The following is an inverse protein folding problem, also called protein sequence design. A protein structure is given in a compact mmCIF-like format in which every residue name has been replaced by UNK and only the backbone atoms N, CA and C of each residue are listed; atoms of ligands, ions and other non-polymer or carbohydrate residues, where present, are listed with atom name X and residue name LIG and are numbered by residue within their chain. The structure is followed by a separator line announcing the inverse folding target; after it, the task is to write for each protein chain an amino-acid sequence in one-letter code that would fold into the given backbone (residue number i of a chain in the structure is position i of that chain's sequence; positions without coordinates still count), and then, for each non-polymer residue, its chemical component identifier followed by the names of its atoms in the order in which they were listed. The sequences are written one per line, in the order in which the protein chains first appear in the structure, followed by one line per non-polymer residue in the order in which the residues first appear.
data_IF_834828243309
#
_entry.id   IF_834828243309
#
_cell.length_a   1.000
_cell.length_b   1.000
_cell.length_c   1.000
_cell.angle_alpha   90.00
_cell.angle_beta   90.00
_cell.angle_gamma   90.00
#
_symmetry.space_group_name_H-M   'P 1'
#
loop_
_entity.id
_entity.type
_entity.pdbx_description
1 polymer ?
#
# COMPACT_ATOMS: atom_id res chain seq x y z
N UNK A 1 32.02 -40.32 3.04
CA UNK A 1 32.69 -38.57 2.35
C UNK A 1 33.84 -38.37 2.23
N UNK A 2 34.28 -38.79 1.23
CA UNK A 2 36.06 -38.24 0.99
C UNK A 2 35.99 -38.29 -0.78
N UNK A 3 35.96 -37.48 -1.71
CA UNK A 3 36.49 -37.45 -3.21
C UNK A 3 38.06 -37.73 -2.85
N UNK A 4 38.28 -39.05 -4.00
CA UNK A 4 39.52 -38.95 -3.77
C UNK A 4 39.92 -38.42 -5.24
N UNK A 5 40.49 -37.02 -4.75
CA UNK A 5 40.85 -36.31 -6.44
C UNK A 5 42.36 -37.06 -7.34
N UNK A 6 42.99 -36.75 -7.72
CA UNK A 6 43.66 -36.74 -8.99
C UNK A 6 45.08 -36.79 -7.95
N UNK A 7 46.08 -37.54 -8.07
CA UNK A 7 47.04 -37.70 -7.63
C UNK A 7 48.15 -37.41 -8.73
N UNK A 8 49.11 -36.37 -8.21
CA UNK A 8 50.58 -36.35 -9.17
C UNK A 8 51.52 -36.66 -8.12
N UNK A 9 52.97 -36.98 -9.07
CA UNK A 9 53.78 -37.38 -8.40
C UNK A 9 54.76 -36.10 -7.48
N UNK A 10 55.80 -36.34 -6.94
CA UNK A 10 56.10 -35.54 -5.74
C UNK A 10 56.40 -34.24 -6.40
N UNK A 11 56.79 -33.56 -7.39
CA UNK A 11 57.42 -32.68 -8.76
C UNK A 11 56.23 -32.12 -9.01
N UNK A 12 55.09 -32.64 -9.16
CA UNK A 12 53.53 -32.24 -9.85
C UNK A 12 53.75 -31.99 -11.34
N UNK A 13 54.51 -32.69 -12.03
CA UNK A 13 54.81 -32.81 -13.29
C UNK A 13 54.33 -34.12 -13.93
N UNK A 14 53.57 -34.94 -13.11
CA UNK A 14 53.52 -36.40 -13.76
C UNK A 14 51.70 -36.56 -12.87
N UNK A 15 50.59 -36.98 -14.06
CA UNK A 15 49.88 -37.54 -12.98
C UNK A 15 49.17 -38.53 -12.82
N UNK A 16 49.90 -39.62 -11.17
CA UNK A 16 49.79 -40.55 -11.50
C UNK A 16 48.46 -41.65 -11.36
N UNK A 17 47.74 -40.72 -10.67
CA UNK A 17 46.20 -41.21 -10.93
C UNK A 17 45.18 -40.18 -11.11
N UNK A 18 44.01 -40.88 -11.92
CA UNK A 18 42.90 -39.93 -12.41
C UNK A 18 42.18 -39.40 -11.27
N UNK A 19 41.84 -40.13 -10.08
CA UNK A 19 40.82 -40.09 -9.29
C UNK A 19 39.74 -41.44 -9.77
N UNK A 20 39.10 -41.13 -9.41
CA UNK A 20 37.60 -41.67 -9.73
C UNK A 20 36.95 -40.55 -10.46
N UNK A 21 35.82 -41.37 -11.20
CA UNK A 21 34.47 -40.42 -12.06
C UNK A 21 34.41 -39.60 -10.93
N UNK A 22 33.97 -38.25 -11.38
CA UNK A 22 33.36 -37.03 -10.26
C UNK A 22 32.15 -38.09 -9.98
N UNK A 23 31.33 -37.90 -8.10
CA UNK A 23 30.02 -38.06 -8.11
C UNK A 23 29.44 -36.57 -9.35
N UNK A 24 29.10 -37.77 -9.69
CA UNK A 24 28.21 -37.33 -10.65
C UNK A 24 26.73 -36.93 -9.65
N UNK A 25 26.96 -35.78 -9.42
CA UNK A 25 25.60 -34.93 -8.41
C UNK A 25 24.20 -35.26 -9.34
N UNK A 26 23.69 -35.99 -8.80
CA UNK A 26 22.81 -37.00 -9.54
C UNK A 26 21.77 -35.67 -9.62
N UNK A 27 20.88 -35.12 -10.53
CA UNK A 27 20.44 -33.80 -10.67
C UNK A 27 19.22 -34.04 -9.83
N UNK A 28 19.57 -32.62 -9.06
CA UNK A 28 18.65 -33.00 -8.04
C UNK A 28 16.87 -33.13 -8.31
N UNK A 29 16.44 -33.64 -7.62
CA UNK A 29 14.71 -33.87 -8.08
C UNK A 29 14.08 -33.19 -6.53
N UNK A 30 13.22 -31.88 -6.53
CA UNK A 30 12.46 -31.46 -5.64
C UNK A 30 11.21 -31.17 -6.35
N UNK A 31 9.82 -31.88 -5.57
CA UNK A 31 8.70 -31.49 -5.92
C UNK A 31 8.36 -30.25 -5.09
N UNK A 32 8.23 -29.38 -5.36
CA UNK A 32 7.81 -27.84 -4.47
C UNK A 32 5.97 -27.51 -4.67
N UNK A 33 5.66 -27.43 -3.75
CA UNK A 33 4.26 -26.72 -3.78
C UNK A 33 4.10 -25.61 -2.86
N UNK A 34 3.60 -24.99 -3.90
CA UNK A 34 3.16 -23.53 -3.03
C UNK A 34 2.14 -23.49 -2.39
N UNK A 35 2.16 -22.69 -1.55
CA UNK A 35 0.97 -22.24 -0.48
C UNK A 35 0.29 -20.91 -0.82
N UNK A 36 -0.95 -20.42 -1.22
CA UNK A 36 -1.77 -19.43 -1.48
C UNK A 36 -1.91 -19.82 -2.85
N UNK A 37 -2.34 -18.53 -3.24
CA UNK A 37 -3.07 -18.75 -4.79
C UNK A 37 -2.49 -19.62 -5.82
N UNK A 38 -3.32 -19.63 -6.70
CA UNK A 38 -2.98 -20.53 -7.62
C UNK A 38 -2.05 -20.65 -9.04
N UNK A 39 -0.98 -21.66 -8.48
CA UNK A 39 0.17 -21.45 -9.56
C UNK A 39 -0.47 -21.28 -10.99
N UNK A 40 0.07 -20.17 -11.74
CA UNK A 40 -0.79 -20.17 -13.28
C UNK A 40 0.34 -20.61 -14.55
N UNK A 41 1.37 -19.83 -13.93
CA UNK A 41 2.80 -20.38 -14.81
C UNK A 41 3.99 -21.01 -14.05
N UNK A 42 4.71 -21.84 -14.71
CA UNK A 42 6.43 -22.08 -14.26
C UNK A 42 6.99 -22.22 -15.22
N UNK A 43 7.79 -20.95 -15.16
CA UNK A 43 9.08 -20.86 -16.81
C UNK A 43 10.51 -21.53 -16.39
N UNK A 44 10.95 -22.15 -17.19
CA UNK A 44 12.44 -21.65 -17.11
C UNK A 44 13.33 -20.67 -17.44
N UNK A 45 14.05 -20.33 -16.49
CA UNK A 45 14.80 -18.89 -16.70
C UNK A 45 16.10 -19.02 -17.43
N UNK A 46 16.41 -18.01 -17.88
CA UNK A 46 17.87 -18.50 -18.41
C UNK A 46 18.77 -18.18 -17.39
N UNK A 47 20.17 -17.73 -17.92
CA UNK A 47 21.59 -17.22 -17.32
C UNK A 47 21.28 -15.91 -16.67
N UNK A 48 20.39 -14.91 -17.07
CA UNK A 48 20.50 -13.61 -17.41
C UNK A 48 19.26 -13.44 -16.43
N UNK A 49 18.16 -14.34 -15.95
CA UNK A 49 16.70 -13.98 -15.60
C UNK A 49 15.94 -14.05 -15.81
N UNK A 50 15.91 -14.19 -17.50
CA UNK A 50 14.88 -14.02 -18.70
C UNK A 50 14.02 -14.81 -18.71
N UNK A 51 12.93 -15.50 -18.58
CA UNK A 51 12.27 -16.33 -19.01
C UNK A 51 11.94 -16.62 -20.57
N UNK A 52 12.14 -18.04 -20.60
CA UNK A 52 12.61 -18.57 -21.93
C UNK A 52 11.13 -18.85 -21.92
N UNK A 53 10.73 -20.16 -23.56
CA UNK A 53 9.45 -20.10 -24.32
C UNK A 53 9.45 -21.79 -23.39
N UNK A 54 10.18 -22.26 -22.87
CA UNK A 54 10.20 -23.62 -21.73
C UNK A 54 9.50 -23.22 -20.71
N UNK A 55 8.10 -24.16 -20.78
CA UNK A 55 7.26 -24.38 -19.28
C UNK A 55 7.87 -25.86 -18.31
N UNK A 56 7.88 -25.40 -17.13
CA UNK A 56 7.75 -26.54 -16.06
C UNK A 56 6.04 -27.28 -16.57
N UNK A 57 5.91 -28.21 -16.44
CA UNK A 57 4.25 -28.92 -16.20
C UNK A 57 4.02 -28.72 -14.63
N UNK A 58 3.09 -28.53 -14.56
CA UNK A 58 2.66 -28.57 -12.77
C UNK A 58 1.00 -29.77 -12.87
N UNK A 59 0.53 -30.16 -11.60
CA UNK A 59 -0.77 -29.86 -11.35
C UNK A 59 -0.95 -29.46 -9.79
N UNK A 60 -2.09 -28.43 -10.25
CA UNK A 60 -2.58 -26.99 -9.61
C UNK A 60 -1.04 -26.67 -8.92
N UNK A 61 -0.76 -26.61 -7.87
CA UNK A 61 0.57 -25.81 -7.25
C UNK A 61 1.53 -26.22 -6.83
N UNK A 62 1.60 -27.76 -7.68
CA UNK A 62 2.73 -28.25 -7.23
C UNK A 62 3.53 -28.57 -8.32
N UNK A 63 4.51 -28.16 -8.74
CA UNK A 63 5.45 -28.98 -10.03
C UNK A 63 7.05 -29.59 -9.29
N UNK A 64 7.50 -30.19 -10.04
CA UNK A 64 8.81 -30.95 -10.38
C UNK A 64 9.75 -30.42 -10.83
N UNK A 65 11.06 -30.24 -9.93
CA UNK A 65 12.47 -29.81 -10.98
C UNK A 65 13.11 -31.29 -10.71
N UNK A 66 13.56 -32.11 -11.72
CA UNK A 66 14.27 -32.67 -11.82
C UNK A 66 15.49 -33.20 -12.59
N UNK A 67 16.04 -31.51 -12.90
CA UNK A 67 17.21 -31.19 -13.58
C UNK A 67 17.45 -30.95 -15.33
N UNK A 68 16.08 -31.40 -15.70
CA UNK A 68 15.92 -31.93 -16.92
C UNK A 68 16.35 -30.48 -17.92
N UNK A 69 15.77 -29.13 -17.51
CA UNK A 69 15.72 -27.77 -17.89
C UNK A 69 17.65 -27.63 -17.79
N UNK A 70 18.18 -27.99 -16.73
CA UNK A 70 19.95 -27.40 -16.43
C UNK A 70 19.96 -25.76 -16.46
N UNK A 71 18.93 -25.35 -15.52
CA UNK A 71 18.91 -23.84 -15.33
C UNK A 71 18.95 -24.02 -13.46
N UNK A 72 19.50 -22.38 -13.04
CA UNK A 72 19.59 -22.33 -11.43
C UNK A 72 18.28 -21.67 -11.15
N UNK A 73 17.16 -21.12 -12.31
CA UNK A 73 16.18 -19.99 -11.63
C UNK A 73 15.13 -20.80 -12.21
N UNK A 74 13.50 -20.27 -11.79
CA UNK A 74 12.16 -20.41 -12.06
C UNK A 74 11.63 -19.21 -12.08
N UNK A 75 10.73 -18.54 -12.96
CA UNK A 75 9.90 -18.05 -12.78
C UNK A 75 8.18 -18.77 -12.34
N UNK A 76 7.84 -18.03 -11.49
CA UNK A 76 6.53 -18.68 -10.91
C UNK A 76 5.71 -17.47 -11.29
N UNK A 77 4.33 -17.53 -11.80
CA UNK A 77 3.32 -16.52 -11.73
C UNK A 77 2.20 -17.36 -11.22
N UNK A 78 1.52 -16.65 -9.96
CA UNK A 78 0.06 -17.27 -9.24
C UNK A 78 -1.21 -16.79 -10.00
N UNK A 79 -1.88 -16.98 -10.31
CA UNK A 79 -3.49 -15.57 -10.06
C UNK A 79 -3.06 -15.07 -9.50
N UNK A 80 -3.32 -13.81 -9.39
CA UNK A 80 -3.70 -13.02 -8.25
C UNK A 80 -5.13 -13.14 -8.01
N UNK A 81 -5.30 -13.45 -6.29
CA UNK A 81 -6.81 -14.05 -6.47
C UNK A 81 -7.80 -12.56 -6.24
N UNK A 82 -7.42 -11.90 -6.80
CA UNK A 82 -8.49 -10.53 -6.41
C UNK A 82 -7.53 -9.95 -7.77
N UNK A 83 -8.47 -8.24 -7.75
CA UNK A 83 -8.10 -7.07 -8.17
C UNK A 83 -7.14 -6.33 -7.23
N UNK A 84 -5.95 -5.82 -7.15
CA UNK A 84 -5.30 -5.13 -6.64
C UNK A 84 -5.90 -4.35 -5.47
N UNK A 85 -6.30 -4.12 -4.39
CA UNK A 85 -6.41 -3.53 -3.04
C UNK A 85 -6.38 -1.97 -3.64
N UNK A 86 -7.38 -1.14 -4.12
CA UNK A 86 -7.17 -0.04 -4.55
C UNK A 86 -7.94 1.61 -2.90
N UNK A 87 -7.09 2.29 -2.85
CA UNK A 87 -7.99 2.97 -2.07
C UNK A 87 -9.09 4.06 -2.73
N UNK A 88 -9.86 3.34 -2.10
CA UNK A 88 -11.49 4.47 -2.86
C UNK A 88 -12.03 5.32 -1.59
N UNK A 89 -11.14 5.77 -0.47
CA UNK A 89 -11.66 7.06 -0.21
C UNK A 89 -10.62 7.54 1.27
N UNK A 90 -10.32 8.80 1.30
CA UNK A 90 -9.74 9.50 2.45
C UNK A 90 -10.55 10.67 2.99
N UNK A 91 -10.41 10.41 3.86
CA UNK A 91 -10.91 11.53 5.19
C UNK A 91 -10.47 11.68 6.25
N UNK A 92 -10.74 13.05 6.07
CA UNK A 92 -10.47 13.80 7.61
C UNK A 92 -11.28 13.43 9.22
N UNK A 93 -10.91 13.14 9.70
CA UNK A 93 -11.32 12.89 11.40
C UNK A 93 -10.65 13.76 12.23
N UNK A 94 -11.60 13.92 13.39
CA UNK A 94 -10.93 14.57 14.99
C UNK A 94 -11.54 13.04 15.81
N UNK A 95 -10.27 12.59 17.16
CA UNK A 95 -11.13 12.57 18.03
C UNK A 95 -12.07 13.34 19.25
N UNK A 96 -12.06 14.15 18.66
CA UNK A 96 -13.29 15.63 19.49
C UNK A 96 -14.41 15.56 19.06
N UNK A 97 -14.34 14.77 17.09
CA UNK A 97 -15.71 14.51 16.75
C UNK A 97 -16.44 13.90 17.73
N UNK A 98 -17.54 14.17 17.22
CA UNK A 98 -18.78 13.30 17.96
C UNK A 98 -19.30 12.10 17.03
N UNK A 99 -20.19 11.31 17.31
CA UNK A 99 -20.64 10.43 16.18
C UNK A 99 -21.65 11.32 15.56
N UNK A 100 -22.69 11.74 16.24
CA UNK A 100 -23.50 12.43 15.26
C UNK A 100 -23.08 13.43 14.15
N UNK A 101 -21.63 14.20 15.08
CA UNK A 101 -21.58 15.10 13.90
C UNK A 101 -20.56 14.31 12.90
N UNK A 102 -19.73 13.02 12.75
CA UNK A 102 -19.14 12.08 11.71
C UNK A 102 -20.12 11.61 10.66
N UNK A 103 -21.58 11.41 11.10
CA UNK A 103 -22.78 10.93 10.68
C UNK A 103 -23.19 12.35 9.61
N UNK A 104 -23.50 13.50 9.85
CA UNK A 104 -23.60 14.53 9.06
C UNK A 104 -22.88 14.64 8.27
N UNK A 105 -21.65 14.58 8.43
CA UNK A 105 -20.24 14.54 7.33
C UNK A 105 -20.39 13.72 6.66
N UNK A 106 -20.25 12.01 6.68
CA UNK A 106 -20.78 11.73 5.96
C UNK A 106 -21.76 10.07 6.79
N UNK A 107 -22.90 10.77 5.90
CA UNK A 107 -24.30 10.07 6.50
C UNK A 107 -24.15 8.24 6.12
N UNK A 108 -24.67 7.87 7.35
CA UNK A 108 -24.67 6.08 7.15
C UNK A 108 -23.33 5.68 7.55
N UNK A 109 -22.31 5.81 7.49
CA UNK A 109 -20.90 5.83 7.60
C UNK A 109 -20.10 6.17 8.29
N UNK A 110 -20.06 7.67 8.63
CA UNK A 110 -19.77 8.11 10.02
C UNK A 110 -18.02 8.12 10.37
N UNK A 111 -17.87 8.31 8.47
CA UNK A 111 -16.15 8.27 8.64
C UNK A 111 -15.25 9.74 8.81
N UNK A 112 -15.91 10.19 9.42
CA UNK A 112 -14.99 11.65 8.71
C UNK A 112 -15.71 12.89 7.74
N UNK A 113 -14.96 13.59 7.53
CA UNK A 113 -15.19 14.36 6.61
C UNK A 113 -13.98 13.51 5.36
N UNK A 114 -15.05 13.77 4.16
CA UNK A 114 -14.54 13.12 3.05
C UNK A 114 -13.83 14.49 2.27
N UNK A 115 -12.71 13.61 1.94
CA UNK A 115 -11.31 15.08 1.13
C UNK A 115 -11.75 14.84 -0.58
N UNK A 116 -11.64 15.61 -0.68
CA UNK A 116 -12.12 16.22 -2.18
C UNK A 116 -11.14 15.62 -3.26
N UNK A 117 -11.40 15.03 -4.48
CA UNK A 117 -10.84 14.30 -5.47
C UNK A 117 -10.61 15.07 -6.90
N UNK A 118 -9.90 15.18 -7.94
CA UNK A 118 -10.11 15.67 -9.23
C UNK A 118 -9.55 16.81 -8.85
N UNK A 119 -10.20 17.75 -9.65
CA UNK A 119 -10.16 18.73 -9.95
C UNK A 119 -10.54 19.92 -8.69
N UNK A 120 -11.53 19.39 -7.71
CA UNK A 120 -11.68 20.16 -6.50
C UNK A 120 -10.34 19.79 -5.44
N UNK A 121 -10.03 18.92 -5.34
CA UNK A 121 -9.02 17.76 -4.46
C UNK A 121 -8.28 19.24 -3.62
N UNK A 122 -7.78 19.87 -4.17
CA UNK A 122 -7.17 20.78 -3.37
C UNK A 122 -7.97 21.78 -2.52
N UNK A 123 -9.17 22.17 -2.86
CA UNK A 123 -10.30 22.85 -2.02
C UNK A 123 -10.04 23.04 -0.69
N UNK A 124 -9.42 23.89 0.29
CA UNK A 124 -9.64 23.26 1.39
C UNK A 124 -10.25 23.15 2.47
N UNK A 125 -9.75 22.48 3.38
CA UNK A 125 -10.92 21.80 4.49
C UNK A 125 -10.96 23.03 5.63
N UNK A 126 -11.94 23.36 5.77
CA UNK A 126 -12.41 24.47 6.81
C UNK A 126 -11.99 24.13 8.33
N UNK A 127 -12.24 23.11 8.64
CA UNK A 127 -12.26 22.47 10.00
C UNK A 127 -10.97 22.42 11.01
N UNK A 128 -11.30 22.53 11.93
CA UNK A 128 -10.04 22.83 12.91
C UNK A 128 -9.62 21.54 13.87
N UNK A 129 -8.80 20.96 14.37
CA UNK A 129 -8.37 20.16 15.25
C UNK A 129 -8.55 19.06 14.26
N UNK A 130 -8.32 18.49 13.26
CA UNK A 130 -8.15 17.36 12.17
C UNK A 130 -6.66 16.57 13.09
N UNK A 131 -7.27 15.60 13.59
CA UNK A 131 -5.65 14.69 14.05
C UNK A 131 -5.73 13.53 14.01
N UNK A 132 -6.77 12.88 12.98
CA UNK A 132 -7.00 11.68 12.51
C UNK A 132 -6.87 11.78 10.69
N UNK A 133 -6.59 11.00 10.26
CA UNK A 133 -6.68 10.37 8.69
C UNK A 133 -7.30 9.18 8.67
N UNK A 134 -8.18 8.51 7.83
CA UNK A 134 -9.05 7.38 7.78
C UNK A 134 -8.84 7.46 6.00
N UNK A 135 -8.33 6.15 5.57
CA UNK A 135 -8.20 5.79 4.26
C UNK A 135 -8.95 4.24 3.99
N UNK A 136 -9.95 3.98 3.07
CA UNK A 136 -10.92 3.29 2.77
C UNK A 136 -10.36 2.17 1.57
N UNK A 137 -10.39 1.01 1.41
CA UNK A 137 -9.74 0.36 1.02
C UNK A 137 -11.11 -0.10 -0.15
N UNK A 138 -10.74 -0.75 -1.58
CA UNK A 138 -11.73 -1.87 -2.38
C UNK A 138 -12.06 -2.91 -2.04
N UNK A 139 -10.97 -3.33 -1.01
CA UNK A 139 -11.50 -5.20 -0.36
C UNK A 139 -10.56 -4.97 1.21
N UNK A 140 -10.90 -6.06 2.14
CA UNK A 140 -10.02 -6.52 3.29
C UNK A 140 -8.03 -6.78 2.42
N UNK A 141 -7.22 -5.65 3.45
CA UNK A 141 -6.52 -5.81 3.22
C UNK A 141 -5.27 -5.97 4.72
N UNK A 142 -4.45 -5.95 4.94
CA UNK A 142 -3.24 -5.87 5.54
C UNK A 142 -2.53 -4.87 5.96
N UNK A 143 -2.37 -4.05 6.60
CA UNK A 143 -2.15 -2.49 6.82
C UNK A 143 -0.77 -2.48 7.55
N UNK A 144 0.68 -2.65 7.20
CA UNK A 144 1.70 -2.38 8.03
C UNK A 144 2.23 -1.64 8.84
N UNK A 145 2.57 -1.43 9.95
CA UNK A 145 3.22 -0.44 10.73
C UNK A 145 4.01 0.27 9.77
N UNK A 146 4.04 1.65 9.83
CA UNK A 146 4.39 2.44 9.35
C UNK A 146 4.59 2.89 7.66
N UNK A 147 3.30 1.90 7.16
CA UNK A 147 2.82 1.99 5.87
C UNK A 147 2.48 3.63 5.53
N UNK A 148 2.06 4.46 6.29
CA UNK A 148 1.78 5.97 6.27
C UNK A 148 2.69 6.84 6.59
N UNK A 149 3.36 7.93 5.76
CA UNK A 149 3.63 8.95 6.45
C UNK A 149 3.02 10.34 5.97
N UNK A 150 3.17 11.05 6.49
CA UNK A 150 1.75 12.33 6.58
C UNK A 150 3.11 13.64 6.18
N UNK A 151 3.11 14.38 5.48
CA UNK A 151 4.07 15.17 5.66
C UNK A 151 3.14 16.76 4.81
N UNK A 152 3.41 17.79 6.07
CA UNK A 152 2.96 19.19 5.63
C UNK A 152 3.70 19.66 5.10
N UNK A 153 3.36 21.27 4.49
CA UNK A 153 4.54 22.29 3.82
C UNK A 153 4.88 22.82 5.52
N UNK A 154 5.00 22.95 6.43
CA UNK A 154 5.40 23.18 7.57
C UNK A 154 6.17 22.24 8.49
N UNK A 155 5.55 21.20 8.06
CA UNK A 155 6.51 20.37 8.55
C UNK A 155 6.07 18.62 8.84
N UNK A 156 6.87 17.67 9.60
CA UNK A 156 5.64 16.55 9.21
C UNK A 156 5.13 16.14 10.13
N UNK A 157 3.96 15.41 10.06
CA UNK A 157 3.18 14.86 11.39
C UNK A 157 3.39 13.79 11.48
N UNK A 158 3.78 13.39 12.70
CA UNK A 158 3.77 12.08 13.45
C UNK A 158 2.78 11.07 13.01
N UNK A 159 2.85 9.89 12.93
CA UNK A 159 1.43 9.41 12.97
C UNK A 159 2.07 8.10 13.83
N UNK A 160 0.74 7.45 14.42
CA UNK A 160 1.03 6.27 15.20
C UNK A 160 0.74 4.73 14.55
N UNK A 161 0.49 3.91 15.25
CA UNK A 161 -0.02 3.10 14.59
C UNK A 161 -1.66 2.81 13.77
N UNK A 162 -1.70 2.20 12.84
CA UNK A 162 -3.00 1.94 12.38
C UNK A 162 -3.70 1.38 13.11
N UNK A 163 -5.01 1.75 12.96
CA UNK A 163 -6.34 0.81 13.35
C UNK A 163 -7.24 0.43 12.34
N UNK A 164 -7.20 -0.79 12.12
CA UNK A 164 -7.93 -1.36 10.68
C UNK A 164 -9.22 -1.78 11.17
N UNK A 165 -10.26 -1.48 10.85
CA UNK A 165 -11.60 -2.17 10.62
C UNK A 165 -11.94 -3.36 9.34
N UNK A 166 -11.93 -4.47 9.11
CA UNK A 166 -11.86 -4.98 7.95
C UNK A 166 -13.60 -5.24 7.89
N UNK A 167 -14.77 -5.09 8.56
CA UNK A 167 -16.20 -4.27 8.49
C UNK A 167 -15.79 -3.32 7.30
N UNK A 168 -15.53 -2.25 7.77
CA UNK A 168 -15.39 -1.46 6.72
C UNK A 168 -14.41 -1.02 5.66
N UNK A 169 -13.24 -1.83 5.69
CA UNK A 169 -12.22 -2.04 5.23
C UNK A 169 -11.25 -0.74 5.19
N UNK A 170 -11.54 -0.06 6.39
CA UNK A 170 -10.77 1.53 6.73
C UNK A 170 -9.82 1.15 7.80
N UNK A 171 -8.61 1.74 7.20
CA UNK A 171 -7.67 1.84 8.66
C UNK A 171 -7.92 3.59 8.84
N UNK A 172 -7.13 3.50 9.69
CA UNK A 172 -7.06 5.12 10.60
C UNK A 172 -5.97 5.40 11.66
N UNK A 173 -5.50 6.40 11.41
CA UNK A 173 -4.30 6.62 11.95
C UNK A 173 -4.92 7.95 12.57
N UNK A 174 -3.62 8.37 13.93
CA UNK A 174 -4.11 9.80 14.65
C UNK A 174 -2.59 10.41 14.73
N UNK A 175 -2.71 11.34 14.55
CA UNK A 175 -1.55 12.20 14.04
C UNK A 175 -1.28 12.52 15.87
N UNK A 176 0.23 12.77 15.95
CA UNK A 176 1.11 13.00 16.95
C UNK A 176 0.29 14.60 17.46
N UNK A 177 0.22 15.58 16.52
CA UNK A 177 -0.03 16.75 16.70
C UNK A 177 -1.30 17.29 15.47
N UNK A 178 -2.24 17.62 16.06
CA UNK A 178 -3.31 18.03 14.67
C UNK A 178 -2.84 18.86 14.20
N UNK A 179 -4.03 19.19 12.55
CA UNK A 179 -3.29 20.15 11.68
C UNK A 179 -4.35 21.48 12.26
N UNK A 180 -3.65 22.02 13.19
CA UNK A 180 -4.47 23.06 13.65
C UNK A 180 -4.47 24.63 12.87
N UNK A 181 -3.30 24.67 11.69
CA UNK A 181 -2.51 25.87 11.31
C UNK A 181 -3.11 25.78 9.74
N UNK A 182 -3.05 27.12 8.73
CA UNK A 182 -3.11 26.51 7.29
C UNK A 182 -2.14 25.74 6.86
N UNK A 183 -2.49 25.11 5.86
CA UNK A 183 -1.51 24.11 5.68
C UNK A 183 -1.83 23.33 4.59
N UNK A 184 -0.93 22.48 3.82
CA UNK A 184 -0.92 21.76 2.00
C UNK A 184 0.05 20.42 3.12
N UNK A 185 -1.18 19.51 3.26
CA UNK A 185 -0.54 17.95 3.63
C UNK A 185 -0.29 17.12 2.36
N UNK A 186 0.51 16.31 2.75
CA UNK A 186 0.69 15.53 1.31
C UNK A 186 0.67 13.98 2.41
N UNK A 187 -0.20 13.09 2.02
CA UNK A 187 -0.25 11.61 2.60
C UNK A 187 0.80 10.33 1.52
N UNK A 188 1.87 10.09 2.22
CA UNK A 188 2.31 8.85 1.12
C UNK A 188 1.71 7.66 1.80
N UNK A 189 1.35 6.55 1.01
CA UNK A 189 0.88 5.28 1.55
C UNK A 189 1.50 4.26 0.84
N UNK A 190 2.71 3.77 1.27
CA UNK A 190 3.77 2.84 0.52
C UNK A 190 2.89 1.54 0.25
N UNK A 191 3.25 1.59 -1.24
CA UNK A 191 2.38 0.13 -2.00
C UNK A 191 2.79 -1.15 -1.13
N UNK A 192 3.85 -1.40 -0.94
CA UNK A 192 5.02 -2.11 -0.32
C UNK A 192 4.45 -1.93 1.27
N UNK A 193 3.63 -2.95 2.45
CA UNK A 193 3.39 -2.52 3.29
C UNK A 193 1.64 -2.65 3.28
N UNK A 194 1.31 -2.23 2.52
CA UNK A 194 -0.34 -2.40 1.88
C UNK A 194 -0.59 -3.81 0.98
N UNK A 195 -1.02 -4.89 1.19
CA UNK A 195 -1.70 -5.77 0.86
C UNK A 195 -2.83 -6.42 0.88
N UNK A 196 -3.55 -7.27 -0.28
CA UNK A 196 -5.01 -7.63 -0.27
C UNK A 196 -4.55 -9.13 -1.55
N UNK A 197 -6.00 -9.29 -1.36
CA UNK A 197 -5.75 -10.50 -2.49
C UNK A 197 -5.35 -10.74 -3.79
N UNK A 198 -5.67 -9.37 -4.19
CA UNK A 198 -4.47 -9.03 -5.70
C UNK A 198 -3.28 -8.51 -5.44
N UNK A 199 -2.42 -8.97 -4.15
CA UNK A 199 -1.31 -8.22 -4.20
C UNK A 199 -1.06 -7.27 -3.43
N UNK A 200 -0.18 -6.39 -3.97
CA UNK A 200 0.53 -5.02 -3.28
C UNK A 200 -0.97 -4.12 -3.70
N UNK A 201 -0.70 -2.59 -3.19
CA UNK A 201 -1.64 -1.71 -3.36
C UNK A 201 -1.86 -1.67 -4.95
N UNK A 202 -2.80 -0.89 -5.71
CA UNK A 202 -2.74 -0.15 -6.68
C UNK A 202 -2.67 1.13 -6.27
N UNK A 203 -1.75 1.85 -6.39
CA UNK A 203 -1.73 2.77 -5.33
C UNK A 203 -1.71 3.97 -6.38
N UNK A 204 -1.72 4.10 -7.85
CA UNK A 204 -1.65 5.37 -8.43
C UNK A 204 -2.37 6.12 -8.65
N UNK A 205 -1.95 7.55 -8.33
CA UNK A 205 -2.51 8.82 -8.26
C UNK A 205 -2.22 10.42 -8.83
N UNK A 206 -2.74 10.96 -9.33
CA UNK A 206 -2.76 12.17 -9.75
C UNK A 206 -3.04 12.96 -8.92
N UNK A 207 -2.94 14.23 -8.36
CA UNK A 207 -3.18 15.12 -7.78
C UNK A 207 -3.97 16.41 -8.85
N UNK A 208 -5.13 16.59 -8.33
CA UNK A 208 -5.98 17.64 -8.98
C UNK A 208 -6.99 16.80 -10.45
N UNK A 209 -6.71 15.50 -10.56
CA UNK A 209 -7.06 14.71 -11.60
C UNK A 209 -7.96 13.65 -11.48
N UNK A 210 -7.23 12.20 -10.31
CA UNK A 210 -7.30 11.51 -10.28
C UNK A 210 -9.13 11.39 -9.45
N UNK A 211 -10.06 10.41 -9.84
CA UNK A 211 -10.75 10.12 -8.95
C UNK A 211 -10.59 8.86 -8.21
N UNK A 212 -11.28 8.11 -7.20
CA UNK A 212 -11.22 6.99 -6.10
C UNK A 212 -12.09 5.74 -7.39
N UNK A 213 -11.65 4.97 -7.37
CA UNK A 213 -10.86 4.05 -6.82
C UNK A 213 -9.19 4.46 -7.34
N UNK A 214 -8.46 4.68 -6.62
CA UNK A 214 -6.77 4.60 -6.64
C UNK A 214 -6.24 3.48 -8.06
N UNK A 215 -5.20 3.70 -8.62
CA UNK A 215 -4.36 3.26 -9.32
C UNK A 215 -4.78 3.05 -10.72
N UNK A 216 -4.18 1.94 -11.57
CA UNK A 216 -4.06 1.79 -12.77
C UNK A 216 -5.07 0.52 -13.17
N UNK A 217 -5.40 -0.22 -12.52
CA UNK A 217 -5.55 -1.87 -12.16
C UNK A 217 -4.57 -2.70 -12.36
N UNK A 218 -3.60 -2.26 -11.41
CA UNK A 218 -2.31 -2.98 -11.35
C UNK A 218 -1.31 -2.54 -10.10
N UNK A 219 -1.34 -4.07 -9.41
CA UNK A 219 -0.75 -3.89 -7.89
C UNK A 219 0.73 -2.77 -8.07
N UNK A 220 1.05 -2.17 -7.14
CA UNK A 220 2.36 -1.20 -7.49
C UNK A 220 1.90 0.47 -7.66
N UNK A 221 2.97 1.09 -6.99
CA UNK A 221 3.05 2.67 -7.00
C UNK A 221 2.11 2.89 -5.57
N UNK A 222 2.93 3.83 -5.09
CA UNK A 222 2.68 4.45 -3.70
C UNK A 222 1.51 5.18 -3.65
N UNK A 223 0.60 5.37 -2.84
CA UNK A 223 -0.64 6.38 -3.12
C UNK A 223 -0.37 7.62 -2.03
N UNK A 224 0.26 8.65 -3.51
CA UNK A 224 0.42 10.02 -2.97
C UNK A 224 -0.88 10.72 -2.80
N UNK A 225 -0.89 11.34 -1.60
CA UNK A 225 -2.26 12.28 -1.77
C UNK A 225 -2.28 13.10 -1.23
N UNK A 226 -2.24 14.60 -1.71
CA UNK A 226 -2.10 16.01 -1.24
C UNK A 226 -3.59 16.14 -0.95
N UNK A 227 -3.94 17.37 0.31
CA UNK A 227 -4.84 18.16 0.71
C UNK A 227 -4.57 19.35 1.31
N UNK A 228 -5.26 20.77 1.04
CA UNK A 228 -5.26 21.55 1.56
C UNK A 228 -6.29 21.51 3.21
N UNK A 229 -5.68 22.48 4.30
CA UNK A 229 -6.28 22.61 5.45
C UNK A 229 -6.47 24.16 5.73
N UNK A 230 -7.56 24.50 5.75
CA UNK A 230 -7.50 26.00 6.34
C UNK A 230 -8.50 25.86 7.29
N UNK A 231 -8.34 25.92 8.65
CA UNK A 231 -9.10 26.13 9.54
C UNK A 231 -10.18 27.57 9.96
N UNK A 232 -11.09 27.29 9.80
CA UNK A 232 -12.06 29.18 9.96
C UNK A 232 -12.51 29.83 8.71
N UNK A 233 -11.60 28.97 7.57
CA UNK A 233 -12.52 29.64 6.12
C UNK A 233 -13.68 29.15 6.00
N UNK A 234 -15.16 29.45 5.99
CA UNK A 234 -16.24 28.77 6.39
C UNK A 234 -16.72 28.97 4.86
N UNK A 235 -16.28 30.35 4.27
CA UNK A 235 -17.23 30.84 2.94
C UNK A 235 -15.67 30.21 1.62
N UNK A 236 -14.87 29.52 1.78
CA UNK A 236 -14.14 28.93 1.04
C UNK A 236 -13.32 29.62 -0.14
N UNK A 237 -13.26 31.41 0.68
CA UNK A 237 -12.43 32.72 -0.24
C UNK A 237 -11.29 32.89 -0.01
N UNK A 238 -10.61 32.02 0.65
CA UNK A 238 -9.57 31.90 1.22
C UNK A 238 -8.66 32.71 1.73
N UNK A 239 -9.39 33.31 2.90
CA UNK A 239 -9.65 34.12 3.75
C UNK A 239 -10.26 33.45 4.98
N UNK A 240 -9.61 34.33 6.47
CA UNK A 240 -10.51 33.64 7.62
C UNK A 240 -10.54 34.77 8.11
N UNK A 241 -11.87 35.65 7.96
CA UNK A 241 -12.29 36.65 8.24
C UNK A 241 -13.76 37.15 8.87
N UNK A 242 -14.38 38.40 9.28
CA UNK A 242 -15.56 38.53 9.54
C UNK A 242 -16.90 37.76 9.12
N UNK A 243 -16.44 37.70 7.44
CA UNK A 243 -17.45 37.35 6.62
C UNK A 243 -17.46 35.61 6.68
N UNK A 244 -16.50 34.65 7.56
CA UNK A 244 -16.53 33.46 7.75
C UNK A 244 -17.39 32.91 8.93
N UNK A 245 -17.18 34.10 10.00
CA UNK A 245 -18.08 34.12 11.09
C UNK A 245 -19.55 34.51 11.10
N UNK A 246 -20.22 35.38 10.11
CA UNK A 246 -21.42 35.47 9.89
C UNK A 246 -22.05 34.18 8.72
N UNK A 247 -21.24 33.43 7.63
CA UNK A 247 -21.34 31.97 7.32
C UNK A 247 -21.75 31.08 8.54
N UNK A 248 -21.01 30.91 9.32
CA UNK A 248 -21.02 30.13 10.68
C UNK A 248 -21.98 30.39 11.69
N UNK A 249 -22.64 31.66 11.62
CA UNK A 249 -24.17 31.33 12.40
C UNK A 249 -25.04 31.28 11.47
N UNK A 250 -25.03 31.40 10.50
CA UNK A 250 -25.70 31.05 10.01
C UNK A 250 -26.14 29.79 9.45
N UNK A 251 -25.69 28.93 9.61
CA UNK A 251 -25.25 27.77 9.41
C UNK A 251 -25.84 26.80 10.86
N UNK A 252 -25.28 27.32 12.08
CA UNK A 252 -25.54 27.07 13.55
C UNK A 252 -27.31 27.24 13.57
N UNK A 253 -27.53 28.56 13.06
CA UNK A 253 -29.28 28.63 12.82
C UNK A 253 -29.66 27.61 12.23
N UNK A 254 -29.34 26.74 11.93
CA UNK A 254 -29.80 25.78 11.45
C UNK A 254 -30.11 24.06 11.85
N UNK A 255 -29.27 24.21 13.28
CA UNK A 255 -29.40 23.36 14.36
C UNK A 255 -29.05 21.85 14.18
N UNK A 256 -27.86 21.96 13.98
CA UNK A 256 -26.85 20.62 14.31
C UNK A 256 -25.33 21.06 15.15
N UNK A 257 -25.68 21.02 16.77
CA UNK A 257 -24.61 21.21 17.89
C UNK A 257 -23.09 20.48 17.11
N UNK A 258 -22.53 21.27 16.25
CA UNK A 258 -21.15 20.46 16.38
C UNK A 258 -20.07 20.90 17.43
N UNK A 259 -18.43 20.86 18.01
CA UNK A 259 -17.86 21.47 18.61
C UNK A 259 -18.09 22.70 18.80
N UNK A 260 -17.90 23.91 19.97
CA UNK A 260 -18.16 25.40 19.92
C UNK A 260 -16.91 25.32 19.17
N UNK A 261 -16.30 26.21 18.31
CA UNK A 261 -15.52 27.04 17.78
C UNK A 261 -15.32 27.91 18.79
N UNK A 262 -14.57 27.39 19.72
CA UNK A 262 -13.58 28.32 20.73
C UNK A 262 -13.05 29.51 19.39
N UNK A 263 -13.12 30.63 19.76
CA UNK A 263 -11.93 31.55 19.29
C UNK A 263 -10.49 32.06 20.15
#
# INVERSE_FOLDING_TARGET
DKQFGAVYNDTGTFLSSVGVEPLLLEPVKATITVKGDAVTSVKVVDVFGVPTDKSVARTGNTFTIDGRYATYYYEIKRASDGEAPAVTGVFADSTSWTQGFRDALDPGQGRGMPIPQGASQLAPLTWHNVDRVRITFSQDVTVEDLALAVQGLSGAYGVGAPSYDAGTMTATWTLAEPIDQPDIVSLTLDDAKVYGSGGALDGEWTDGSSTFPSGNGSAGGDFVFTFAVRPGDVTGDGQTDALDIDATNAENTAGTDGPAYDF
#
